data_IF_656096817530
#
_entry.id   IF_656096817530
#
_cell.length_a   1.000
_cell.length_b   1.000
_cell.length_c   1.000
_cell.angle_alpha   90.00
_cell.angle_beta   90.00
_cell.angle_gamma   90.00
#
_symmetry.space_group_name_H-M   'P 1'
#
loop_
_entity.id
_entity.type
_entity.pdbx_description
1 polymer ?
#
# COMPACT_ATOMS: atom_id res chain seq x y z
N UNK A 1 -9.82 0.17 6.29
CA UNK A 1 -10.04 -0.21 5.65
C UNK A 1 -10.28 -1.69 4.71
N UNK A 2 -10.48 -2.88 5.89
CA UNK A 2 -10.77 -3.97 5.26
C UNK A 2 -12.01 -3.85 4.82
N UNK A 3 -12.97 -2.88 5.76
CA UNK A 3 -14.56 -2.73 5.16
C UNK A 3 -14.58 -1.96 3.71
N UNK A 4 -14.25 -1.25 3.51
CA UNK A 4 -14.26 -0.54 1.95
C UNK A 4 -13.59 -1.10 1.37
N UNK A 5 -12.47 -2.63 1.73
CA UNK A 5 -11.95 -3.32 0.15
C UNK A 5 -13.21 -4.19 0.24
N UNK A 6 -13.83 -4.73 0.97
CA UNK A 6 -15.24 -5.81 0.92
C UNK A 6 -16.40 -5.21 0.28
N UNK A 7 -16.83 -3.95 0.81
CA UNK A 7 -17.51 -2.83 0.10
C UNK A 7 -17.66 -2.68 -1.35
N UNK A 8 -15.67 -2.60 -1.85
CA UNK A 8 -15.61 -2.06 -2.96
C UNK A 8 -15.95 -3.72 -3.73
N UNK A 9 -15.40 -4.60 -3.80
CA UNK A 9 -15.26 -5.75 -3.84
C UNK A 9 -16.68 -6.65 -4.26
N UNK A 10 -17.62 -6.46 -3.20
CA UNK A 10 -19.16 -6.53 -3.37
C UNK A 10 -19.44 -5.69 -4.06
N UNK A 11 -19.87 -4.44 -4.08
CA UNK A 11 -20.41 -3.61 -4.55
C UNK A 11 -20.07 -3.78 -6.32
N UNK A 12 -18.86 -4.39 -6.39
CA UNK A 12 -18.29 -4.27 -8.29
C UNK A 12 -18.96 -5.54 -8.55
N UNK A 13 -18.69 -6.76 -7.43
CA UNK A 13 -19.66 -8.07 -7.99
C UNK A 13 -20.96 -7.89 -8.10
N UNK A 14 -21.68 -6.96 -7.47
CA UNK A 14 -23.30 -6.80 -7.94
C UNK A 14 -23.78 -6.09 -8.88
N UNK A 15 -22.71 -5.07 -9.20
CA UNK A 15 -22.81 -4.60 -10.84
C UNK A 15 -22.77 -5.89 -12.06
N UNK A 16 -22.18 -6.90 -11.56
CA UNK A 16 -22.14 -7.84 -12.37
C UNK A 16 -23.09 -8.89 -12.66
N UNK A 17 -23.18 -9.63 -11.39
CA UNK A 17 -24.38 -10.27 -11.22
C UNK A 17 -25.95 -9.52 -11.24
N UNK A 18 -25.94 -8.63 -11.07
CA UNK A 18 -27.48 -7.74 -10.90
C UNK A 18 -28.07 -8.29 -10.04
N UNK A 19 -28.92 -7.96 -9.49
CA UNK A 19 -30.08 -7.69 -8.24
C UNK A 19 -30.63 -9.10 -8.43
N UNK A 20 -30.35 -9.93 -7.62
CA UNK A 20 -30.44 -11.57 -7.47
C UNK A 20 -30.50 -11.71 -5.74
N UNK A 21 -31.39 -12.81 -5.12
CA UNK A 21 -31.52 -12.85 -4.18
C UNK A 21 -30.20 -13.94 -3.59
N UNK A 22 -29.95 -13.46 -2.53
CA UNK A 22 -28.47 -14.62 -2.10
C UNK A 22 -28.82 -15.93 -1.68
N UNK A 23 -30.13 -16.38 -1.61
CA UNK A 23 -30.14 -18.25 -1.89
C UNK A 23 -30.12 -18.65 -3.45
N UNK A 24 -30.32 -17.76 -4.02
CA UNK A 24 -30.48 -18.00 -5.78
C UNK A 24 -28.60 -18.08 -5.92
N UNK A 25 -27.66 -17.60 -5.09
CA UNK A 25 -26.83 -17.16 -5.99
C UNK A 25 -25.63 -19.06 -5.62
N UNK A 26 -25.14 -19.37 -6.87
CA UNK A 26 -24.48 -20.09 -6.59
C UNK A 26 -22.94 -20.09 -7.09
N UNK A 27 -21.82 -21.66 -6.71
CA UNK A 27 -20.50 -21.48 -7.19
C UNK A 27 -20.26 -21.18 -8.37
N UNK A 28 -20.82 -21.34 -8.92
CA UNK A 28 -20.66 -21.19 -10.52
C UNK A 28 -20.92 -19.16 -11.08
N UNK A 29 -21.87 -18.52 -10.27
CA UNK A 29 -21.95 -17.11 -10.52
C UNK A 29 -20.50 -16.84 -9.98
N UNK A 30 -19.98 -17.07 -8.94
CA UNK A 30 -18.56 -16.48 -8.21
C UNK A 30 -17.43 -16.96 -8.98
N UNK A 31 -17.35 -17.98 -9.37
CA UNK A 31 -16.46 -18.47 -10.08
C UNK A 31 -16.31 -17.90 -11.75
N UNK A 32 -17.76 -17.73 -12.36
CA UNK A 32 -18.15 -16.86 -13.23
C UNK A 32 -17.58 -15.73 -13.63
N UNK A 33 -17.81 -14.76 -12.25
CA UNK A 33 -17.12 -13.83 -11.97
C UNK A 33 -15.48 -13.59 -11.88
N UNK A 34 -15.06 -14.47 -11.49
CA UNK A 34 -13.08 -14.56 -11.18
C UNK A 34 -12.91 -14.51 -12.41
N UNK A 35 -13.29 -15.22 -13.28
CA UNK A 35 -13.00 -15.47 -14.54
C UNK A 35 -13.22 -14.49 -15.26
N UNK A 36 -14.58 -14.33 -15.88
CA UNK A 36 -14.81 -12.87 -16.36
C UNK A 36 -13.47 -11.55 -15.81
N UNK A 37 -13.60 -11.51 -14.39
CA UNK A 37 -12.24 -10.37 -13.73
C UNK A 37 -10.78 -10.27 -14.80
N UNK A 38 -10.40 -11.93 -14.75
CA UNK A 38 -9.22 -12.54 -15.17
C UNK A 38 -8.68 -12.03 -17.05
N UNK A 39 -10.45 -12.21 -17.40
CA UNK A 39 -10.15 -12.55 -19.36
C UNK A 39 -10.59 -11.10 -19.64
N UNK A 40 -11.53 -10.67 -18.93
CA UNK A 40 -12.47 -9.28 -19.49
C UNK A 40 -12.24 -8.23 -19.25
N UNK A 41 -12.32 -8.03 -18.06
CA UNK A 41 -12.65 -6.88 -17.01
C UNK A 41 -10.78 -5.86 -17.29
N UNK A 42 -11.40 -5.01 -17.93
CA UNK A 42 -10.24 -4.25 -18.09
C UNK A 42 -10.00 -2.49 -16.89
N UNK A 43 -9.32 -3.08 -15.48
CA UNK A 43 -9.40 -2.36 -14.48
C UNK A 43 -8.71 -0.65 -14.89
N UNK A 44 -9.92 0.52 -14.63
CA UNK A 44 -9.12 1.97 -15.30
C UNK A 44 -8.43 2.11 -13.81
N UNK A 45 -6.67 2.17 -14.25
CA UNK A 45 -5.55 2.73 -13.57
C UNK A 45 -5.32 4.46 -13.88
N UNK A 46 -5.14 4.63 -12.90
CA UNK A 46 -3.97 6.13 -13.12
C UNK A 46 -3.15 6.21 -13.66
N UNK A 47 -2.46 5.27 -13.97
CA UNK A 47 -1.21 4.94 -14.69
C UNK A 47 -1.60 4.86 -16.43
N UNK A 48 -3.16 4.73 -16.58
CA UNK A 48 -3.40 4.32 -18.17
C UNK A 48 -3.35 2.50 -18.44
N UNK A 49 -2.36 2.01 -17.55
CA UNK A 49 -1.94 0.54 -17.53
C UNK A 49 -3.46 -0.69 -17.81
N UNK A 50 -3.79 -0.96 -19.19
CA UNK A 50 -4.95 -1.56 -19.36
C UNK A 50 -4.62 -3.16 -18.49
N UNK A 51 -3.63 -3.36 -18.35
CA UNK A 51 -3.23 -5.25 -17.57
C UNK A 51 -4.13 -5.62 -17.12
N UNK A 52 -4.62 -6.91 -17.33
CA UNK A 52 -5.68 -7.39 -16.10
C UNK A 52 -5.08 -7.42 -15.07
N UNK A 53 -6.22 -7.79 -14.17
CA UNK A 53 -5.83 -8.00 -12.72
C UNK A 53 -4.88 -9.04 -12.32
N UNK A 54 -4.06 -9.12 -11.46
CA UNK A 54 -2.96 -9.60 -10.78
C UNK A 54 -3.58 -10.80 -10.05
N UNK A 55 -3.07 -12.31 -10.18
CA UNK A 55 -3.78 -13.35 -9.92
C UNK A 55 -3.69 -13.08 -8.18
N UNK A 56 -2.88 -11.93 -7.61
CA UNK A 56 -3.35 -11.72 -6.08
C UNK A 56 -4.19 -11.28 -6.07
N UNK A 57 -4.66 -10.23 -6.85
CA UNK A 57 -6.41 -9.45 -6.72
C UNK A 57 -7.22 -10.37 -7.07
N UNK A 58 -7.10 -11.64 -8.00
CA UNK A 58 -8.07 -12.34 -7.89
C UNK A 58 -8.34 -13.37 -6.35
N UNK A 59 -7.34 -13.59 -5.82
CA UNK A 59 -7.15 -14.36 -4.56
C UNK A 59 -8.03 -13.67 -3.36
N UNK A 60 -7.77 -11.72 -3.62
CA UNK A 60 -8.31 -11.22 -2.46
C UNK A 60 -10.02 -11.26 -2.87
N UNK A 61 -10.52 -10.90 -4.31
CA UNK A 61 -11.98 -11.24 -4.31
C UNK A 61 -12.63 -12.72 -3.74
N UNK A 62 -11.69 -13.79 -4.31
CA UNK A 62 -11.71 -14.93 -3.29
C UNK A 62 -11.97 -15.12 -1.82
N UNK A 63 -11.21 -14.56 -1.03
CA UNK A 63 -11.09 -13.96 0.57
C UNK A 63 -12.42 -13.55 0.72
N UNK A 64 -12.65 -12.00 -0.42
CA UNK A 64 -13.92 -11.29 -0.02
C UNK A 64 -15.02 -12.45 0.34
N UNK A 65 -15.42 -13.19 -0.93
CA UNK A 65 -16.66 -14.20 -1.09
C UNK A 65 -16.36 -15.20 0.37
N UNK A 66 -15.10 -15.59 0.70
CA UNK A 66 -15.12 -16.75 1.86
C UNK A 66 -15.77 -16.45 2.99
N UNK A 67 -15.40 -14.91 3.33
CA UNK A 67 -15.63 -14.25 4.42
C UNK A 67 -16.72 -13.72 4.24
N UNK A 68 -17.64 -13.05 3.48
CA UNK A 68 -18.89 -12.80 3.52
C UNK A 68 -19.96 -13.95 3.11
N UNK A 69 -19.79 -14.63 2.74
CA UNK A 69 -20.68 -15.55 2.45
C UNK A 69 -20.70 -16.93 3.78
N UNK A 70 -19.55 -16.78 4.16
CA UNK A 70 -19.29 -17.56 5.75
C UNK A 70 -19.87 -16.90 7.14
N UNK A 71 -19.44 -15.84 6.89
CA UNK A 71 -20.35 -14.89 7.63
C UNK A 71 -22.32 -14.97 7.59
N UNK A 72 -22.94 -15.02 6.76
CA UNK A 72 -24.58 -15.17 5.90
C UNK A 72 -24.73 -16.92 6.10
N UNK A 73 -23.75 -17.47 6.36
CA UNK A 73 -23.63 -19.07 6.91
C UNK A 73 -24.44 -18.84 8.18
N UNK A 74 -23.35 -18.43 9.37
CA UNK A 74 -23.37 -18.57 10.01
C UNK A 74 -24.45 -17.71 10.71
N UNK A 75 -24.75 -16.71 10.52
CA UNK A 75 -26.19 -15.75 11.24
C UNK A 75 -27.10 -15.49 10.52
N UNK A 76 -27.53 -16.17 8.97
CA UNK A 76 -28.64 -16.30 8.64
C UNK A 76 -29.20 -17.69 8.31
N UNK A 77 -27.82 -18.90 8.29
CA UNK A 77 -27.86 -20.17 7.89
C UNK A 77 -28.04 -20.12 6.36
N UNK A 78 -28.01 -19.42 5.46
CA UNK A 78 -27.37 -19.35 4.16
C UNK A 78 -26.80 -20.43 3.48
N UNK A 79 -26.76 -20.95 2.91
CA UNK A 79 -25.69 -21.76 1.59
C UNK A 79 -24.44 -20.99 1.44
N UNK A 80 -23.46 -21.78 1.23
CA UNK A 80 -22.12 -20.68 1.72
C UNK A 80 -21.96 -21.49 0.09
N UNK A 81 -21.71 -20.88 -0.89
CA UNK A 81 -21.38 -21.27 -2.37
C UNK A 81 -20.23 -20.60 -2.34
N UNK A 82 -19.20 -19.82 -1.88
CA UNK A 82 -17.92 -19.96 -1.77
C UNK A 82 -17.24 -21.05 -0.97
N UNK A 83 -17.84 -22.14 -0.18
CA UNK A 83 -16.90 -23.33 0.68
C UNK A 83 -16.63 -23.90 -0.37
N UNK A 84 -16.66 -24.07 -1.61
CA UNK A 84 -16.10 -25.83 -2.07
C UNK A 84 -14.65 -24.98 -3.51
N UNK A 85 -14.92 -23.20 -3.88
CA UNK A 85 -14.39 -23.13 -4.46
C UNK A 85 -12.60 -22.94 -4.05
N UNK A 86 -11.83 -23.61 -4.92
CA UNK A 86 -10.29 -23.73 -4.78
C UNK A 86 -10.15 -22.32 -5.16
N UNK A 87 -8.92 -22.03 -3.61
CA UNK A 87 -8.36 -20.69 -3.86
C UNK A 87 -7.43 -20.27 -5.27
N UNK A 88 -7.90 -19.33 -5.82
CA UNK A 88 -6.86 -19.08 -6.91
C UNK A 88 -5.00 -18.86 -6.18
N UNK A 89 -4.22 -20.11 -7.07
CA UNK A 89 -3.23 -20.17 -6.97
C UNK A 89 -2.03 -18.87 -7.32
N UNK A 90 -1.24 -18.32 -6.83
CA UNK A 90 -0.31 -16.92 -7.28
C UNK A 90 1.17 -17.46 -6.93
N UNK A 91 1.94 -17.27 -7.60
CA UNK A 91 2.98 -17.25 -7.39
C UNK A 91 3.51 -15.83 -6.42
N UNK A 92 4.20 -15.55 -5.86
CA UNK A 92 5.15 -14.76 -4.94
C UNK A 92 6.16 -14.17 -5.49
N UNK A 93 6.67 -13.10 -6.37
CA UNK A 93 7.95 -13.06 -7.32
C UNK A 93 8.74 -12.09 -5.67
N UNK A 94 10.22 -12.80 -5.58
CA UNK A 94 11.34 -12.30 -4.86
C UNK A 94 10.97 -10.92 -4.93
N UNK A 95 10.82 -9.79 -3.99
CA UNK A 95 10.76 -9.00 -3.88
C UNK A 95 11.92 -8.46 -4.11
N UNK A 96 12.91 -7.44 -5.43
CA UNK A 96 14.10 -7.39 -5.36
C UNK A 96 14.71 -6.14 -4.72
N UNK A 97 15.51 -5.96 -3.60
CA UNK A 97 15.89 -4.86 -3.08
C UNK A 97 17.06 -4.07 -3.18
N UNK A 98 16.68 -2.36 -3.07
CA UNK A 98 17.90 -2.08 -3.83
C UNK A 98 18.89 -2.19 -3.03
N UNK A 99 19.65 -1.88 -5.01
CA UNK A 99 21.55 -1.82 -4.46
C UNK A 99 21.58 -0.14 -3.80
N UNK A 100 22.90 -0.23 -3.08
CA UNK A 100 23.63 1.00 -2.93
C UNK A 100 23.66 2.21 -3.94
N UNK A 101 23.83 1.65 -4.95
CA UNK A 101 23.62 2.59 -6.19
C UNK A 101 22.62 3.33 -6.48
N UNK A 102 21.34 2.85 -6.39
CA UNK A 102 19.51 3.07 -6.29
C UNK A 102 19.35 4.11 -5.40
N UNK A 103 19.85 3.59 -4.05
CA UNK A 103 19.58 4.41 -2.67
C UNK A 103 20.22 6.12 -3.11
N UNK A 104 21.88 5.70 -3.73
CA UNK A 104 22.75 6.96 -4.11
C UNK A 104 21.87 7.97 -4.99
N UNK A 105 21.27 6.99 -6.46
CA UNK A 105 20.71 7.75 -7.19
C UNK A 105 19.24 8.36 -6.95
N UNK A 106 18.64 7.46 -5.99
CA UNK A 106 17.16 8.23 -5.38
C UNK A 106 17.21 9.52 -4.47
N UNK A 107 18.40 9.60 -3.79
CA UNK A 107 18.97 10.41 -2.77
C UNK A 107 19.29 11.84 -3.82
N UNK A 108 20.13 11.59 -4.63
CA UNK A 108 20.34 12.79 -5.17
C UNK A 108 19.47 13.24 -5.89
N UNK A 109 18.50 12.14 -6.58
CA UNK A 109 17.18 13.05 -7.43
C UNK A 109 16.18 13.78 -6.45
N UNK A 110 16.60 13.79 -4.92
CA UNK A 110 15.78 14.38 -3.79
C UNK A 110 16.72 15.39 -3.92
N UNK A 111 17.72 16.00 -4.57
CA UNK A 111 18.44 17.45 -4.29
C UNK A 111 17.81 18.52 -5.32
N UNK A 112 17.83 18.05 -6.82
CA UNK A 112 17.54 18.82 -7.68
C UNK A 112 15.80 17.97 -8.23
N UNK A 113 15.70 19.69 -9.30
CA UNK A 113 14.35 19.67 -9.84
C UNK A 113 14.67 18.69 -10.84
N UNK A 114 13.74 18.11 -11.92
CA UNK A 114 14.21 17.76 -13.37
C UNK A 114 14.71 19.48 -14.34
N UNK A 115 15.10 18.56 -15.30
CA UNK A 115 14.93 19.83 -16.33
C UNK A 115 13.58 20.70 -16.50
N UNK A 116 13.72 22.11 -16.09
CA UNK A 116 12.73 22.60 -17.06
C UNK A 116 13.31 23.67 -17.66
N UNK A 117 12.09 24.61 -18.58
CA UNK A 117 12.47 25.89 -19.76
C UNK A 117 10.94 26.46 -19.34
N UNK A 118 11.74 27.44 -19.74
CA UNK A 118 10.61 28.26 -19.61
C UNK A 118 10.24 29.38 -21.31
N UNK A 119 9.93 30.17 -21.70
CA UNK A 119 10.03 31.27 -22.61
C UNK A 119 11.01 32.14 -22.33
N UNK A 120 11.21 32.43 -21.52
CA UNK A 120 12.43 33.59 -20.96
C UNK A 120 13.50 32.55 -20.06
N UNK A 121 13.44 31.46 -20.16
CA UNK A 121 14.87 31.03 -19.51
C UNK A 121 15.17 29.57 -20.13
N UNK A 122 16.13 29.49 -20.87
CA UNK A 122 17.02 27.96 -21.23
C UNK A 122 16.81 27.33 -20.17
N UNK A 123 17.11 25.73 -20.23
CA UNK A 123 17.01 24.89 -19.67
C UNK A 123 17.88 24.98 -18.27
N UNK A 124 16.84 24.77 -17.34
CA UNK A 124 17.77 25.15 -16.35
C UNK A 124 17.04 23.94 -14.99
N UNK A 125 18.35 23.88 -13.63
CA UNK A 125 17.40 23.13 -12.77
C UNK A 125 18.07 23.65 -11.69
N UNK A 126 16.91 23.61 -10.65
CA UNK A 126 16.58 24.22 -9.38
C UNK A 126 16.92 23.26 -8.49
N UNK A 127 17.50 23.64 -7.02
CA UNK A 127 17.78 22.79 -5.77
C UNK A 127 16.18 22.78 -5.51
N UNK A 128 15.79 22.12 -4.73
CA UNK A 128 14.05 21.53 -4.30
C UNK A 128 14.17 22.13 -2.78
N UNK A 129 13.49 22.47 -2.74
CA UNK A 129 13.09 23.38 -0.90
C UNK A 129 13.35 21.82 -0.46
N UNK A 130 12.43 20.97 -1.04
CA UNK A 130 11.93 19.34 0.16
C UNK A 130 13.39 18.97 0.22
N UNK A 131 14.07 18.92 -0.14
CA UNK A 131 15.80 17.76 -0.44
C UNK A 131 15.78 17.08 0.84
N UNK A 132 15.95 18.14 1.66
CA UNK A 132 16.48 17.77 3.31
C UNK A 132 15.39 16.71 3.77
N UNK A 133 14.14 17.14 3.97
CA UNK A 133 13.07 16.29 4.16
C UNK A 133 12.88 15.21 3.31
N UNK A 134 13.18 15.08 1.94
CA UNK A 134 12.64 13.76 1.14
C UNK A 134 13.81 12.86 1.76
N UNK A 135 15.19 13.45 1.51
CA UNK A 135 16.56 12.87 1.74
C UNK A 135 16.85 11.97 3.22
N UNK A 136 15.54 12.71 4.34
CA UNK A 136 15.40 12.39 5.38
C UNK A 136 14.61 10.99 5.50
N UNK A 137 13.53 11.36 4.77
CA UNK A 137 12.00 10.23 4.40
C UNK A 137 12.59 8.90 3.91
N UNK A 138 13.51 9.05 2.85
CA UNK A 138 14.39 7.91 2.60
C UNK A 138 14.96 6.62 3.11
N UNK A 139 15.92 7.83 3.85
CA UNK A 139 17.00 7.24 4.84
C UNK A 139 16.24 6.45 6.00
N UNK A 140 15.42 7.01 6.93
CA UNK A 140 14.65 6.42 7.71
C UNK A 140 13.65 5.59 7.66
N UNK A 141 12.95 5.29 6.04
CA UNK A 141 12.29 4.06 6.03
C UNK A 141 13.44 3.52 5.51
N UNK A 142 14.72 3.38 5.14
CA UNK A 142 15.89 2.35 4.41
C UNK A 142 16.28 1.89 5.90
N UNK A 143 15.84 2.21 6.98
CA UNK A 143 16.75 2.21 8.20
C UNK A 143 15.95 1.28 9.17
N UNK A 144 15.06 1.68 9.29
CA UNK A 144 13.71 0.88 9.90
C UNK A 144 12.91 0.53 9.65
N UNK A 145 12.71 0.48 8.39
CA UNK A 145 11.48 -0.63 7.82
C UNK A 145 10.02 -0.23 8.24
N UNK A 146 9.65 1.42 9.13
CA UNK A 146 8.52 1.89 8.87
C UNK A 146 7.74 1.93 7.97
N UNK A 147 6.29 1.93 7.90
CA UNK A 147 5.31 1.67 7.75
C UNK A 147 5.29 3.25 7.17
N UNK A 148 4.69 3.76 5.74
CA UNK A 148 4.15 4.96 5.68
C UNK A 148 3.32 5.67 6.45
N UNK A 149 2.78 4.98 6.96
CA UNK A 149 1.85 5.73 7.86
C UNK A 149 2.17 6.43 9.32
N UNK A 150 3.22 4.77 9.83
CA UNK A 150 3.97 5.18 10.82
C UNK A 150 4.91 6.60 10.73
N UNK A 151 5.20 6.26 9.94
CA UNK A 151 6.58 7.92 9.54
C UNK A 151 5.51 9.00 9.56
N UNK A 152 4.51 9.20 8.86
CA UNK A 152 3.57 10.57 8.64
C UNK A 152 3.33 10.76 10.01
N UNK A 153 2.95 9.93 11.03
CA UNK A 153 2.33 9.60 12.20
C UNK A 153 3.29 10.21 13.68
N UNK A 154 4.72 10.61 13.14
CA UNK A 154 6.19 10.33 13.83
C UNK A 154 5.66 12.11 14.32
N UNK A 155 5.95 12.50 15.64
CA UNK A 155 6.14 13.46 16.60
C UNK A 155 8.04 13.71 16.72
N UNK A 156 8.19 15.04 16.92
CA UNK A 156 9.23 15.31 17.33
C UNK A 156 9.68 14.60 18.17
N UNK A 157 9.01 14.53 19.76
CA UNK A 157 9.29 14.07 20.92
C UNK A 157 9.96 12.15 20.58
N UNK A 158 9.08 11.73 19.51
CA UNK A 158 9.18 10.30 19.00
C UNK A 158 10.43 9.74 18.86
N UNK A 159 11.19 10.44 18.26
CA UNK A 159 12.88 10.17 17.90
C UNK A 159 13.94 11.02 18.57
N UNK A 160 14.39 10.41 19.31
CA UNK A 160 15.83 10.41 20.62
C UNK A 160 16.87 10.67 19.23
N UNK A 161 17.21 11.68 18.66
CA UNK A 161 18.62 12.15 17.56
C UNK A 161 20.24 11.43 18.75
N UNK A 162 19.96 11.37 19.71
CA UNK A 162 21.39 11.69 20.54
C UNK A 162 21.73 10.10 20.66
N UNK A 163 20.63 8.88 21.03
CA UNK A 163 20.48 7.90 20.68
C UNK A 163 20.00 6.57 19.28
N UNK A 164 19.32 7.59 18.37
CA UNK A 164 18.60 6.87 17.61
C UNK A 164 17.83 6.56 17.71
N UNK A 165 17.00 5.99 18.69
CA UNK A 165 15.95 5.50 19.28
C UNK A 165 14.31 6.07 18.78
N UNK A 166 13.41 5.71 17.79
CA UNK A 166 12.14 6.20 17.18
C UNK A 166 11.53 5.09 17.82
N UNK A 167 10.06 5.78 18.53
CA UNK A 167 9.36 5.13 19.17
C UNK A 167 7.90 5.29 18.11
N UNK A 168 7.72 4.35 17.61
CA UNK A 168 6.22 3.95 16.91
C UNK A 168 5.04 3.76 18.41
N UNK A 169 3.85 4.91 18.54
CA UNK A 169 2.96 4.35 19.04
C UNK A 169 2.19 3.66 19.06
N UNK A 170 1.72 3.29 20.59
CA UNK A 170 0.69 2.25 20.15
C UNK A 170 -0.61 3.22 20.32
N UNK A 171 -1.64 2.97 19.75
CA UNK A 171 -2.96 3.40 20.02
C UNK A 171 -3.55 4.35 19.40
N UNK A 172 -2.42 5.22 18.48
CA UNK A 172 -2.83 6.84 17.35
C UNK A 172 -3.29 6.24 16.40
N UNK A 173 -3.94 7.28 15.89
CA UNK A 173 -4.30 7.04 14.11
C UNK A 173 -2.51 7.02 13.30
N UNK A 174 -3.00 6.23 12.52
CA UNK A 174 -1.38 6.19 11.77
C UNK A 174 -0.19 5.46 12.26
N UNK A 175 -0.21 5.01 14.00
CA UNK A 175 0.43 4.12 14.50
C UNK A 175 0.71 2.82 14.20
N UNK A 176 1.30 1.76 15.54
CA UNK A 176 1.50 0.39 14.74
C UNK A 176 -0.26 -0.08 14.70
N UNK A 177 0.33 -1.12 13.57
CA UNK A 177 -0.79 -1.87 13.10
C UNK A 177 -1.11 -3.34 13.65
N UNK A 178 -2.45 -3.20 14.30
CA UNK A 178 -2.65 -4.22 15.28
C UNK A 178 -2.68 -3.37 16.76
N UNK A 179 -2.43 -1.95 17.07
CA UNK A 179 -2.34 -1.33 18.47
C UNK A 179 -1.33 -1.65 19.02
N UNK A 180 0.10 -2.77 18.73
CA UNK A 180 1.03 -2.72 19.24
C UNK A 180 2.49 -1.67 19.32
N UNK A 181 3.04 -1.10 19.76
CA UNK A 181 3.72 -0.42 19.89
C UNK A 181 5.14 -0.78 19.57
N UNK A 182 6.33 -0.02 19.26
CA UNK A 182 7.62 -0.79 19.31
C UNK A 182 8.36 0.47 19.31
N UNK A 183 9.27 0.01 19.31
CA UNK A 183 11.13 0.73 19.09
C UNK A 183 11.87 0.20 17.59
N UNK A 184 12.07 1.37 17.64
CA UNK A 184 13.34 0.87 16.32
C UNK A 184 14.41 2.15 16.72
N UNK A 185 15.69 2.11 15.99
CA UNK A 185 16.76 2.84 15.79
C UNK A 185 17.35 2.89 14.60
N UNK A 186 17.50 4.31 14.54
CA UNK A 186 18.42 5.19 13.17
C UNK A 186 19.68 4.75 13.21
N UNK A 187 20.41 4.10 12.89
CA UNK A 187 22.10 4.59 12.26
C UNK A 187 22.51 5.85 11.96
N UNK A 188 23.56 6.11 11.82
CA UNK A 188 24.40 7.55 11.35
C UNK A 188 24.28 8.39 10.32
N UNK A 189 23.81 7.36 9.94
CA UNK A 189 23.27 8.23 7.92
C UNK A 189 22.16 9.03 8.02
N UNK A 190 20.95 8.21 8.80
CA UNK A 190 19.61 8.74 8.76
C UNK A 190 19.31 9.63 9.87
N UNK A 191 20.07 9.14 11.05
CA UNK A 191 20.27 10.35 12.13
C UNK A 191 21.02 11.82 11.90
N UNK A 192 21.98 11.93 10.84
CA UNK A 192 22.18 13.41 10.51
C UNK A 192 21.26 13.75 9.09
N UNK A 193 20.69 13.13 8.44
CA UNK A 193 19.85 13.36 7.49
C UNK A 193 18.57 13.98 8.34
N UNK A 194 18.03 13.14 9.28
CA UNK A 194 16.61 13.75 9.76
C UNK A 194 17.24 15.05 10.63
N UNK A 195 18.45 15.06 11.37
CA UNK A 195 19.18 16.53 12.22
C UNK A 195 18.86 17.18 11.04
N UNK A 196 19.46 17.00 10.11
CA UNK A 196 19.68 18.32 8.70
C UNK A 196 18.13 18.63 8.32
N UNK A 197 17.10 17.55 8.34
CA UNK A 197 16.13 18.36 8.26
C UNK A 197 15.27 19.18 8.90
N UNK A 198 15.46 18.70 10.42
CA UNK A 198 15.19 19.80 11.50
C UNK A 198 15.76 20.76 11.54
N UNK A 199 17.37 20.95 11.44
CA UNK A 199 17.72 22.67 11.55
C UNK A 199 16.97 23.78 9.78
N UNK A 200 16.90 22.81 9.07
CA UNK A 200 16.12 23.57 7.72
C UNK A 200 14.79 23.58 7.83
N UNK A 201 13.79 23.70 9.26
CA UNK A 201 12.47 23.45 8.62
C UNK A 201 12.41 25.01 9.16
#
# INVERSE_FOLDING_TARGET
>A
RTITSYEFTLGHWLKYIGDREVSQIQSSDLTGYMAWLRTEYKPRRWNGSSEPLSAKSIRNVWVTFRSFFGWLQIEFKFPNPAKEIAAPKFQKHPVETFTKEDVEKMLKACVYSRESQTEERKKFVMRRPSANRDQAIILMLLDTGLRATELCSLIINDVDLKTGKVTIRHGVAGGAKGGKGRTVYLGKVARKAVWRYLASR
#
